data_IF_024033266854
#
_entry.id   IF_024033266854
#
_cell.length_a   1.000
_cell.length_b   1.000
_cell.length_c   1.000
_cell.angle_alpha   90.00
_cell.angle_beta   90.00
_cell.angle_gamma   90.00
#
_symmetry.space_group_name_H-M   'P 1'
#
loop_
_entity.id
_entity.type
_entity.pdbx_description
1 polymer ?
#
# COMPACT_ATOMS: atom_id res chain seq x y z
N UNK A 1 8.30 5.41 -26.28
CA UNK A 1 8.33 5.32 -24.88
C UNK A 1 10.02 4.48 -24.46
N UNK A 2 10.39 5.37 -23.90
CA UNK A 2 11.41 4.47 -22.97
C UNK A 2 11.00 3.86 -21.71
N UNK A 3 11.75 2.46 -21.62
CA UNK A 3 11.44 1.59 -20.44
C UNK A 3 11.48 2.45 -18.85
N UNK A 4 12.41 3.33 -19.22
CA UNK A 4 13.17 4.16 -18.07
C UNK A 4 11.29 5.49 -17.74
N UNK A 5 10.98 5.95 -18.85
CA UNK A 5 9.95 7.22 -19.02
C UNK A 5 8.74 6.27 -18.15
N UNK A 6 8.22 4.67 -18.58
CA UNK A 6 7.39 4.46 -18.04
C UNK A 6 7.46 4.04 -16.50
N UNK A 7 8.53 3.23 -15.96
CA UNK A 7 8.83 2.75 -14.32
C UNK A 7 8.70 4.52 -13.54
N UNK A 8 9.34 5.62 -14.29
CA UNK A 8 9.34 7.17 -13.57
C UNK A 8 7.49 7.10 -13.39
N UNK A 9 6.41 6.96 -14.50
CA UNK A 9 5.28 7.20 -14.52
C UNK A 9 4.60 6.70 -13.63
N UNK A 10 5.26 5.20 -13.32
CA UNK A 10 4.65 4.07 -12.22
C UNK A 10 4.26 4.26 -10.90
N UNK A 11 6.04 5.11 -10.73
CA UNK A 11 6.30 5.79 -9.10
C UNK A 11 5.43 6.73 -8.71
N UNK A 12 4.98 7.86 -10.12
CA UNK A 12 4.92 8.76 -9.69
C UNK A 12 2.61 8.33 -9.60
N UNK A 13 2.07 7.25 -10.37
CA UNK A 13 1.10 6.88 -9.92
C UNK A 13 0.71 6.32 -8.81
N UNK A 14 1.57 5.58 -8.26
CA UNK A 14 2.16 5.24 -6.91
C UNK A 14 1.75 6.29 -5.77
N UNK A 15 2.66 7.41 -5.79
CA UNK A 15 2.19 8.66 -5.18
C UNK A 15 1.09 9.46 -5.44
N UNK A 16 0.28 8.85 -6.47
CA UNK A 16 -1.62 9.61 -6.16
C UNK A 16 -2.24 8.20 -5.46
N UNK A 17 -1.73 6.81 -5.66
CA UNK A 17 -2.93 6.07 -5.36
C UNK A 17 -2.93 5.82 -3.78
N UNK A 18 -1.69 6.15 -3.01
CA UNK A 18 -1.11 6.28 -1.39
C UNK A 18 -2.25 7.52 -0.92
N UNK A 19 -2.12 8.51 -1.11
CA UNK A 19 -3.03 9.57 -0.97
C UNK A 19 -4.62 9.38 -0.96
N UNK A 20 -5.05 8.83 -2.27
CA UNK A 20 -5.99 8.32 -2.32
C UNK A 20 -6.84 7.26 -1.40
N UNK A 21 -6.10 6.63 -1.33
CA UNK A 21 -6.49 5.43 -0.03
C UNK A 21 -6.41 5.76 0.99
N UNK A 22 -5.65 6.69 1.36
CA UNK A 22 -6.09 7.35 2.63
C UNK A 22 -7.20 8.00 3.09
N UNK A 23 -7.12 8.99 1.61
CA UNK A 23 -8.08 10.23 1.50
C UNK A 23 -9.62 8.97 1.65
N UNK A 24 -9.96 8.37 1.16
CA UNK A 24 -10.91 7.30 0.85
C UNK A 24 -11.01 6.61 2.61
N UNK A 25 -10.45 6.26 3.22
CA UNK A 25 -10.69 5.59 4.48
C UNK A 25 -11.00 6.59 5.32
N UNK A 26 -10.30 7.95 5.60
CA UNK A 26 -10.63 8.99 6.29
C UNK A 26 -12.17 9.95 5.76
N UNK A 27 -12.35 10.27 4.56
CA UNK A 27 -13.70 10.91 4.15
C UNK A 27 -14.69 10.02 3.71
N UNK A 28 -14.42 9.06 3.83
CA UNK A 28 -15.82 7.68 3.33
C UNK A 28 -15.60 6.16 3.66
N UNK A 29 -15.70 6.67 5.09
CA UNK A 29 -15.71 5.17 6.04
C UNK A 29 -17.05 4.57 5.44
N UNK A 30 -17.25 3.52 5.05
CA UNK A 30 -17.94 2.44 4.80
C UNK A 30 -19.62 3.06 4.66
N UNK A 31 -18.81 3.97 3.45
CA UNK A 31 -20.26 4.92 2.57
C UNK A 31 -21.23 3.94 1.76
N UNK A 32 -20.51 2.15 1.63
CA UNK A 32 -21.75 1.51 0.96
C UNK A 32 -22.13 0.26 1.52
N UNK A 33 -22.13 -0.12 2.36
CA UNK A 33 -22.29 -0.90 3.22
C UNK A 33 -24.03 -0.83 3.53
N UNK A 34 -24.71 -1.73 3.38
CA UNK A 34 -26.39 -1.86 4.05
C UNK A 34 -26.10 -1.67 5.47
N UNK A 35 -27.15 -0.58 5.81
CA UNK A 35 -27.33 -0.41 6.94
C UNK A 35 -27.16 -1.27 7.89
N UNK A 36 -27.86 -2.41 7.39
CA UNK A 36 -28.29 -3.83 8.57
C UNK A 36 -26.72 -4.46 8.54
N UNK A 37 -25.64 -4.76 7.39
CA UNK A 37 -25.07 -5.08 7.56
C UNK A 37 -23.44 -4.19 8.59
N UNK A 38 -23.82 -3.28 7.90
CA UNK A 38 -23.41 -2.10 8.74
C UNK A 38 -23.06 -2.31 10.30
N UNK A 39 -24.47 -2.47 10.50
CA UNK A 39 -24.37 -2.34 12.22
C UNK A 39 -24.17 -3.87 12.56
N UNK A 40 -24.16 -5.21 11.93
CA UNK A 40 -23.71 -6.63 12.66
C UNK A 40 -22.35 -6.51 12.28
N UNK A 41 -22.07 -5.33 11.32
CA UNK A 41 -20.21 -5.76 11.33
C UNK A 41 -19.75 -5.08 12.61
N UNK A 42 -20.31 -3.62 13.15
CA UNK A 42 -19.85 -3.30 14.28
C UNK A 42 -19.47 -3.56 14.96
N UNK A 43 -21.03 -4.11 15.43
CA UNK A 43 -21.53 -5.34 16.82
C UNK A 43 -20.56 -6.09 16.56
N UNK A 44 -19.99 -7.32 15.93
CA UNK A 44 -19.13 -7.94 15.30
C UNK A 44 -17.62 -7.70 15.94
N UNK A 45 -17.35 -6.68 15.75
CA UNK A 45 -15.87 -5.68 15.87
C UNK A 45 -15.85 -5.42 17.02
N UNK A 46 -16.73 -4.77 17.73
CA UNK A 46 -17.25 -4.19 19.20
C UNK A 46 -17.26 -5.75 19.94
N UNK A 47 -17.69 -7.05 19.69
CA UNK A 47 -17.58 -7.98 20.56
C UNK A 47 -16.30 -8.94 20.43
N UNK A 48 -15.60 -8.67 19.20
CA UNK A 48 -14.82 -9.72 18.98
C UNK A 48 -13.13 -9.64 18.72
N UNK A 49 -12.85 -8.43 18.30
CA UNK A 49 -11.69 -7.55 17.86
C UNK A 49 -11.56 -7.01 18.89
N UNK A 50 -10.24 -7.13 19.63
CA UNK A 50 -9.54 -6.25 20.72
C UNK A 50 -8.83 -5.32 19.34
N UNK A 51 -9.42 -3.94 20.37
CA UNK A 51 -8.80 -2.45 19.60
C UNK A 51 -7.24 -2.82 19.13
N UNK A 52 -7.15 -3.14 18.14
CA UNK A 52 -6.11 -3.03 17.42
C UNK A 52 -5.02 -1.88 18.10
N UNK A 53 -3.95 -2.49 19.39
CA UNK A 53 -3.01 -2.04 20.21
C UNK A 53 -2.18 -0.49 19.32
N UNK A 54 -2.66 0.85 20.18
CA UNK A 54 -2.02 1.93 19.74
C UNK A 54 -0.53 1.85 19.07
N UNK A 55 0.44 0.86 19.60
CA UNK A 55 1.78 0.69 19.25
C UNK A 55 1.69 -0.18 17.80
N UNK A 56 0.93 -1.31 17.12
CA UNK A 56 0.68 -1.61 16.06
C UNK A 56 0.71 -0.43 14.91
N UNK A 57 -0.10 0.44 15.13
CA UNK A 57 -1.00 1.63 14.10
C UNK A 57 0.39 2.70 14.28
N UNK A 58 0.99 3.02 14.84
CA UNK A 58 2.39 3.79 15.20
C UNK A 58 3.72 3.10 14.53
N UNK A 59 3.76 1.68 14.24
CA UNK A 59 4.61 0.66 13.67
C UNK A 59 4.51 0.71 12.68
N UNK A 60 2.72 0.47 11.79
CA UNK A 60 2.66 0.84 10.40
C UNK A 60 2.52 2.19 9.71
N UNK A 61 2.34 2.97 10.40
CA UNK A 61 2.82 4.26 9.79
C UNK A 61 4.08 4.42 9.37
N UNK A 62 4.50 4.17 10.73
CA UNK A 62 6.74 4.66 10.47
C UNK A 62 7.03 3.93 9.22
N UNK A 63 6.25 2.61 9.03
CA UNK A 63 6.22 2.06 8.00
C UNK A 63 6.05 2.56 6.62
N UNK A 64 4.69 2.80 6.82
CA UNK A 64 4.24 3.55 5.70
C UNK A 64 4.94 5.12 5.22
N UNK A 65 5.60 5.85 5.88
CA UNK A 65 6.49 6.68 5.68
C UNK A 65 7.48 6.36 5.29
N UNK A 66 8.30 5.45 5.24
CA UNK A 66 9.75 4.38 4.96
C UNK A 66 8.94 4.01 3.36
N UNK A 67 8.20 3.08 3.60
CA UNK A 67 7.68 2.89 1.95
C UNK A 67 7.40 4.10 1.41
N UNK A 68 6.70 5.14 1.74
CA UNK A 68 6.42 6.59 0.37
C UNK A 68 8.08 7.38 0.30
N UNK A 69 9.40 7.40 1.26
CA UNK A 69 10.62 7.45 1.08
C UNK A 69 11.23 7.05 0.15
N UNK A 70 11.53 5.68 0.27
CA UNK A 70 12.06 4.44 -0.40
C UNK A 70 11.08 4.79 -2.14
N UNK A 71 10.03 4.80 -2.44
CA UNK A 71 9.62 4.88 -3.70
C UNK A 71 10.17 6.53 -4.01
N UNK A 72 10.24 7.80 -3.31
CA UNK A 72 10.86 8.63 -3.83
C UNK A 72 12.17 8.10 -4.39
N UNK A 73 12.77 7.72 -3.63
CA UNK A 73 14.29 7.52 -3.71
C UNK A 73 14.76 6.62 -4.75
N UNK A 74 13.45 5.71 -5.04
CA UNK A 74 13.77 5.40 -6.71
C UNK A 74 13.84 5.66 -7.88
N UNK A 75 13.72 6.58 -7.91
CA UNK A 75 13.61 8.43 -9.13
C UNK A 75 14.78 8.71 -9.03
N UNK A 76 15.71 8.05 -8.18
CA UNK A 76 17.47 8.08 -8.35
C UNK A 76 18.25 7.01 -8.47
N UNK A 77 17.13 6.08 -8.67
CA UNK A 77 17.79 4.80 -9.09
C UNK A 77 18.76 4.16 -7.97
N UNK A 78 18.65 4.23 -6.40
CA UNK A 78 19.13 4.18 -5.62
C UNK A 78 19.06 2.98 -5.06
N UNK A 79 20.52 1.72 -5.46
CA UNK A 79 19.98 0.45 -4.73
C UNK A 79 19.75 0.04 -3.73
N UNK A 80 20.39 0.92 -2.63
CA UNK A 80 19.96 0.68 -1.51
C UNK A 80 18.34 0.78 -0.99
N UNK A 81 17.63 1.89 -1.72
CA UNK A 81 16.14 2.18 -1.41
C UNK A 81 15.53 1.33 -2.16
N UNK A 82 16.00 0.17 -3.23
CA UNK A 82 14.89 -0.50 -3.95
C UNK A 82 14.77 -1.34 -3.20
N UNK A 83 15.73 -1.94 -2.08
CA UNK A 83 15.97 -3.20 -1.01
C UNK A 83 14.78 -2.78 0.00
N UNK A 84 15.06 -1.78 0.23
CA UNK A 84 14.20 -0.80 1.53
C UNK A 84 12.89 -1.08 0.76
N UNK A 85 12.21 -0.84 -0.49
CA UNK A 85 11.22 -0.31 -0.88
C UNK A 85 10.55 -1.99 -0.98
N UNK A 86 11.31 -2.61 -1.54
CA UNK A 86 11.11 -4.25 -1.06
C UNK A 86 10.82 -5.02 -0.02
N UNK A 87 11.57 -4.87 0.50
CA UNK A 87 10.96 -5.13 2.15
C UNK A 87 10.16 -4.95 3.00
N UNK A 88 10.12 -3.10 2.58
CA UNK A 88 8.86 -2.68 3.03
C UNK A 88 7.40 -3.30 2.72
N UNK A 89 7.54 -3.26 1.14
CA UNK A 89 6.26 -4.31 0.37
C UNK A 89 5.83 -5.43 1.10
N UNK A 90 7.02 -6.09 1.45
CA UNK A 90 6.89 -7.65 1.59
C UNK A 90 6.33 -7.81 2.96
N UNK A 91 6.62 -6.88 3.68
CA UNK A 91 6.56 -6.30 5.41
C UNK A 91 4.85 -5.91 5.70
N UNK A 92 4.61 -5.41 4.53
CA UNK A 92 3.00 -4.77 4.81
C UNK A 92 1.92 -5.61 3.74
N UNK A 93 2.76 -6.78 3.18
CA UNK A 93 2.15 -8.08 2.35
C UNK A 93 1.87 -9.12 3.74
N UNK A 94 2.93 -9.35 4.69
CA UNK A 94 2.47 -10.28 5.54
C UNK A 94 1.78 -9.38 6.53
N UNK A 95 1.23 -8.20 6.85
CA UNK A 95 0.79 -7.30 7.99
C UNK A 95 -0.73 -8.09 7.73
N UNK A 96 -0.66 -7.66 6.35
CA UNK A 96 -2.52 -7.62 5.53
C UNK A 96 -3.12 -8.84 5.90
N UNK A 97 -2.35 -10.30 5.84
CA UNK A 97 -2.26 -11.78 6.47
C UNK A 97 -2.89 -12.11 7.95
N UNK A 98 -2.20 -10.67 8.62
CA UNK A 98 -2.54 -10.46 10.09
C UNK A 98 -3.61 -9.73 10.35
N UNK A 99 -4.22 -8.99 9.85
CA UNK A 99 -5.43 -8.41 9.95
C UNK A 99 -6.87 -9.63 9.55
N UNK A 100 -7.28 -9.02 10.59
CA UNK A 100 -8.85 -9.98 11.16
C UNK A 100 -9.57 -9.29 9.50
N UNK A 101 -10.90 -10.56 9.22
CA UNK A 101 -11.75 -10.06 8.17
C UNK A 101 -12.66 -8.85 8.48
N UNK A 102 -11.59 -6.68 8.11
CA UNK A 102 -12.70 -6.64 8.15
C UNK A 102 -13.77 -5.96 7.25
N UNK A 103 -14.57 -5.42 7.35
CA UNK A 103 -15.28 -5.51 6.00
C UNK A 103 -14.61 -4.75 5.20
N UNK A 104 -14.52 -4.56 3.88
CA UNK A 104 -13.87 -3.98 2.80
C UNK A 104 -14.89 -3.32 1.97
N UNK A 105 -14.59 -2.00 1.67
CA UNK A 105 -15.45 -1.89 0.82
C UNK A 105 -14.79 -2.41 -0.86
N UNK A 106 -15.67 -2.52 -2.12
CA UNK A 106 -15.35 -2.86 -2.97
C UNK A 106 -14.51 -1.47 -3.84
N UNK A 107 -14.35 -0.41 -3.77
CA UNK A 107 -13.43 0.69 -4.11
C UNK A 107 -12.08 0.59 -3.32
N UNK A 108 -11.65 0.29 -2.25
CA UNK A 108 -10.67 -0.13 -1.26
C UNK A 108 -10.11 -1.20 -2.10
N UNK A 109 -10.96 -2.14 -1.78
CA UNK A 109 -10.25 -3.60 -2.55
C UNK A 109 -9.83 -3.28 -3.85
N UNK A 110 -10.38 -2.37 -4.40
CA UNK A 110 -9.85 -2.06 -6.07
C UNK A 110 -9.04 -1.27 -6.02
N UNK A 111 -8.53 -0.35 -4.84
CA UNK A 111 -7.40 0.70 -4.87
C UNK A 111 -6.61 -0.21 -4.56
N UNK A 112 -6.45 -0.83 -3.65
CA UNK A 112 -5.47 -1.66 -3.27
C UNK A 112 -4.78 -2.90 -4.21
N UNK A 113 -5.40 -3.33 -4.76
CA UNK A 113 -5.65 -4.41 -5.77
C UNK A 113 -4.46 -3.50 -6.67
N UNK A 114 -5.02 -2.14 -7.30
CA UNK A 114 -4.05 -1.46 -8.03
C UNK A 114 -2.65 -0.81 -7.49
N UNK A 115 -2.53 -0.73 -6.53
CA UNK A 115 -1.31 -0.32 -5.76
C UNK A 115 0.21 -1.72 -5.50
N UNK A 116 -0.85 -2.74 -5.25
CA UNK A 116 0.15 -3.78 -5.52
C UNK A 116 0.38 -4.38 -6.82
N UNK A 117 -0.57 -4.16 -7.97
CA UNK A 117 -0.16 -4.45 -8.98
C UNK A 117 0.79 -3.78 -9.39
N UNK A 118 0.56 -2.36 -9.29
CA UNK A 118 1.70 -0.96 -9.51
C UNK A 118 2.87 -1.30 -9.00
N UNK A 119 3.41 -1.59 -7.29
CA UNK A 119 4.63 -2.24 -6.79
C UNK A 119 4.88 -2.94 -7.00
N UNK A 120 4.33 -4.36 -7.98
CA UNK A 120 5.22 -5.69 -8.24
C UNK A 120 5.41 -5.23 -9.64
N UNK A 121 4.90 -4.30 -10.78
CA UNK A 121 5.47 -3.92 -12.12
C UNK A 121 6.58 -3.02 -11.55
N UNK A 122 7.10 -2.46 -10.46
CA UNK A 122 7.64 -1.65 -10.46
C UNK A 122 8.64 -2.32 -9.64
N UNK A 123 8.69 -2.96 -8.65
CA UNK A 123 9.70 -4.08 -8.41
C UNK A 123 10.51 -4.95 -9.26
N UNK A 124 9.27 -5.43 -10.59
CA UNK A 124 9.99 -6.37 -11.21
C UNK A 124 10.59 -5.42 -12.47
N UNK A 125 10.58 -4.28 -12.67
CA UNK A 125 11.14 -3.61 -13.98
C UNK A 125 12.68 -2.95 -12.78
N UNK A 126 12.60 -2.63 -11.70
CA UNK A 126 13.70 -2.29 -11.18
C UNK A 126 14.52 -3.37 -11.00
N UNK A 127 14.53 -4.76 -11.19
CA UNK A 127 15.28 -5.93 -11.06
C UNK A 127 15.75 -6.32 -12.28
N UNK A 128 14.59 -5.90 -13.61
CA UNK A 128 15.50 -6.99 -14.63
C UNK A 128 15.73 -5.12 -15.63
N UNK A 129 16.40 -6.14 -16.28
CA UNK A 129 17.30 -5.16 -17.49
C UNK A 129 16.49 -4.74 -18.41
N UNK A 130 16.76 -3.36 -18.89
CA UNK A 130 18.01 -2.80 -18.35
C UNK A 130 17.83 -1.61 -17.26
N UNK A 131 16.92 -1.59 -16.42
CA UNK A 131 16.76 -0.51 -15.33
C UNK A 131 17.70 -1.16 -13.95
N UNK A 132 17.91 -2.06 -13.96
CA UNK A 132 18.65 -2.78 -12.88
C UNK A 132 20.15 -2.28 -13.62
N UNK A 133 20.69 -1.99 -14.16
CA UNK A 133 22.26 -1.14 -14.64
C UNK A 133 21.99 -0.02 -13.92
N UNK A 134 20.99 0.49 -13.80
CA UNK A 134 21.14 2.04 -13.50
C UNK A 134 21.05 2.29 -12.08
N UNK A 135 20.60 1.52 -11.79
CA UNK A 135 20.23 1.33 -9.91
C UNK A 135 21.78 0.78 -9.51
N UNK A 136 22.42 1.60 -8.75
CA UNK A 136 24.02 1.98 -7.96
C UNK A 136 23.61 1.99 -6.54
#
# INVERSE_FOLDING_TARGET
>A
MTIENVFRKLVYLQFILYPLIIFKLYFFPNSIAPQDLSFAVKRYSEEILPETPISISIVFLIILIVNLYSLFKLLKFSNFWRQVYLSTFIFMMLFTFLEDFTYVDSLEIFLDYLTYICTTILLTMSYLPPLNKKFK
#
